data_IF_051239425437
#
_entry.id   IF_051239425437
#
_cell.length_a   1.000
_cell.length_b   1.000
_cell.length_c   1.000
_cell.angle_alpha   90.00
_cell.angle_beta   90.00
_cell.angle_gamma   90.00
#
_symmetry.space_group_name_H-M   'P 1'
#
loop_
_entity.id
_entity.type
_entity.pdbx_description
1 polymer ?
#
# COMPACT_ATOMS: atom_id res chain seq x y z
N UNK A 1 3.43 13.40 0.39
CA UNK A 1 4.08 13.57 1.56
C UNK A 1 4.19 13.16 2.83
N UNK A 2 3.15 12.12 3.07
CA UNK A 2 3.49 11.34 4.10
C UNK A 2 4.47 10.30 4.23
N UNK A 3 4.58 9.43 2.86
CA UNK A 3 5.37 8.93 2.26
C UNK A 3 6.86 9.25 2.28
N UNK A 4 7.37 10.38 2.09
CA UNK A 4 8.42 11.10 2.88
C UNK A 4 9.09 11.22 3.90
N UNK A 5 7.64 11.52 5.09
CA UNK A 5 7.98 11.81 6.55
C UNK A 5 8.26 9.97 6.71
N UNK A 6 7.95 9.05 6.39
CA UNK A 6 7.70 7.91 7.03
C UNK A 6 9.15 7.33 6.72
N UNK A 7 9.77 7.46 5.56
CA UNK A 7 11.16 7.12 5.10
C UNK A 7 12.20 8.22 5.82
N UNK A 8 12.10 9.36 6.13
CA UNK A 8 13.30 9.72 6.68
C UNK A 8 12.91 9.37 8.45
N UNK A 9 12.18 9.19 9.01
CA UNK A 9 11.85 8.24 10.47
C UNK A 9 13.00 7.04 10.15
N UNK A 10 13.53 6.12 9.29
CA UNK A 10 13.96 5.10 9.14
C UNK A 10 15.26 5.41 9.44
N UNK A 11 16.13 4.98 10.06
CA UNK A 11 17.23 5.07 10.81
C UNK A 11 18.65 4.93 9.66
N UNK A 12 19.66 5.87 9.28
CA UNK A 12 20.68 5.49 8.18
C UNK A 12 19.18 6.15 6.79
N UNK A 13 18.20 6.70 6.76
CA UNK A 13 17.65 7.40 5.76
C UNK A 13 17.41 8.56 5.57
N UNK A 14 18.42 9.72 5.17
CA UNK A 14 18.50 10.92 5.01
C UNK A 14 17.39 11.76 3.87
N UNK A 15 17.13 12.71 4.33
CA UNK A 15 16.52 13.78 3.25
C UNK A 15 16.79 13.44 1.64
N UNK A 16 18.28 13.85 1.41
CA UNK A 16 18.58 13.29 -0.14
C UNK A 16 18.11 12.39 0.03
N UNK A 17 18.01 11.07 0.51
CA UNK A 17 18.31 9.91 -0.17
C UNK A 17 16.14 9.05 -0.21
N UNK A 18 15.65 9.84 0.97
CA UNK A 18 14.20 10.10 0.79
C UNK A 18 13.84 10.33 -0.40
N UNK A 19 14.43 11.86 -0.89
CA UNK A 19 14.03 12.14 -1.97
C UNK A 19 14.62 11.21 -3.07
N UNK A 20 15.94 10.79 -3.56
CA UNK A 20 15.94 10.07 -5.02
C UNK A 20 14.87 8.67 -4.54
N UNK A 21 14.52 7.87 -3.59
CA UNK A 21 13.78 7.33 -3.57
C UNK A 21 12.25 7.32 -4.13
N UNK A 22 11.57 8.70 -3.75
CA UNK A 22 10.72 9.13 -4.28
C UNK A 22 10.64 9.56 -5.86
N UNK A 23 11.85 9.80 -6.40
CA UNK A 23 12.07 10.30 -7.50
C UNK A 23 12.47 9.20 -8.67
N UNK A 24 12.90 7.97 -7.96
CA UNK A 24 13.35 6.65 -8.92
C UNK A 24 12.18 5.99 -8.88
N UNK A 25 11.19 5.50 -7.87
CA UNK A 25 10.11 4.98 -7.59
C UNK A 25 9.25 5.73 -7.40
N UNK A 26 7.33 4.59 -7.79
CA UNK A 26 6.68 5.70 -6.90
C UNK A 26 6.78 5.29 -5.97
N UNK A 27 5.42 5.62 -4.68
CA UNK A 27 5.01 5.03 -3.34
C UNK A 27 4.76 3.64 -3.38
N UNK A 28 3.79 3.37 -4.82
CA UNK A 28 3.19 2.22 -5.07
C UNK A 28 3.94 1.11 -5.45
N UNK A 29 4.94 1.24 -5.71
CA UNK A 29 5.94 -0.06 -6.24
C UNK A 29 7.11 -0.17 -5.03
N UNK A 30 7.60 1.06 -4.13
CA UNK A 30 7.91 0.74 -2.94
C UNK A 30 7.26 -0.31 -1.95
N UNK A 31 6.28 0.23 -2.07
CA UNK A 31 5.20 -0.73 -0.97
C UNK A 31 5.26 -2.10 -1.65
N UNK A 32 4.88 -2.21 -2.99
CA UNK A 32 5.24 -3.29 -3.46
C UNK A 32 6.18 -4.22 -3.51
N UNK A 33 7.62 -3.47 -3.52
CA UNK A 33 9.24 -4.22 -3.03
C UNK A 33 8.96 -4.48 -1.45
N UNK A 34 8.40 -3.53 -1.03
CA UNK A 34 8.96 -4.09 0.71
C UNK A 34 7.46 -5.28 1.14
N UNK A 35 6.59 -5.38 0.57
CA UNK A 35 5.31 -6.24 0.28
C UNK A 35 6.21 -7.73 -0.40
N UNK A 36 6.78 -7.41 -1.26
CA UNK A 36 7.75 -8.65 -2.22
C UNK A 36 9.19 -8.79 -1.43
N UNK A 37 9.60 -8.23 -0.85
CA UNK A 37 10.79 -8.27 -0.11
C UNK A 37 11.62 -7.94 -0.84
N UNK A 38 11.86 -7.14 -2.08
CA UNK A 38 12.45 -7.15 -3.04
C UNK A 38 13.71 -6.10 -3.02
N UNK A 39 15.06 -6.36 -2.44
CA UNK A 39 15.79 -5.31 -2.00
C UNK A 39 16.77 -4.87 -3.43
N UNK A 40 16.71 -6.20 -4.21
CA UNK A 40 16.91 -5.30 -5.34
C UNK A 40 16.27 -4.23 -6.13
N UNK A 41 15.55 -3.79 -6.19
CA UNK A 41 14.40 -2.73 -6.40
C UNK A 41 14.98 -1.71 -6.05
N UNK A 42 15.36 -1.70 -4.66
CA UNK A 42 15.71 -0.60 -3.73
C UNK A 42 17.60 -0.36 -4.10
N UNK A 43 18.27 -0.98 -4.19
CA UNK A 43 19.69 -0.85 -4.07
C UNK A 43 19.95 -0.30 -6.03
N UNK A 44 18.81 -0.36 -6.61
CA UNK A 44 18.93 0.79 -7.42
C UNK A 44 18.97 2.29 -7.92
N UNK A 45 18.26 2.43 -6.23
CA UNK A 45 18.23 4.12 -6.09
C UNK A 45 19.81 4.46 -6.04
N UNK A 46 20.18 5.59 -6.30
CA UNK A 46 21.26 6.46 -6.26
C UNK A 46 21.11 6.49 -4.75
N UNK A 47 22.43 5.92 -4.03
CA UNK A 47 22.61 6.26 -2.48
C UNK A 47 22.08 5.07 -1.49
N UNK A 48 21.15 4.35 -1.88
CA UNK A 48 21.14 3.42 -1.84
C UNK A 48 22.07 2.31 -1.45
N UNK A 49 22.68 1.69 -0.23
CA UNK A 49 23.57 0.02 -0.82
C UNK A 49 22.24 -1.03 0.13
N UNK A 50 23.14 -2.31 -0.12
CA UNK A 50 22.25 -3.93 0.03
C UNK A 50 21.46 -3.40 1.50
N UNK A 51 22.37 -3.19 2.78
CA UNK A 51 22.05 -3.45 3.96
C UNK A 51 20.76 -2.08 4.11
N UNK A 52 21.22 -0.70 3.44
CA UNK A 52 20.28 -0.19 3.78
C UNK A 52 18.58 -0.39 3.37
N UNK A 53 18.81 -0.85 2.22
CA UNK A 53 17.55 -1.40 1.67
C UNK A 53 17.09 -2.39 2.30
N UNK A 54 17.95 -3.65 2.78
CA UNK A 54 17.58 -4.48 3.68
C UNK A 54 16.41 -3.91 5.20
N UNK A 55 17.05 -2.94 5.41
CA UNK A 55 16.61 -1.97 6.88
C UNK A 55 15.79 -1.35 6.22
N UNK A 56 15.14 -0.96 5.49
CA UNK A 56 14.22 0.05 4.84
C UNK A 56 13.07 -0.92 4.50
N UNK A 57 13.66 -2.21 3.77
CA UNK A 57 12.43 -3.67 3.88
C UNK A 57 12.12 -3.93 5.08
N UNK A 58 12.19 -3.82 6.55
CA UNK A 58 12.34 -4.39 7.61
C UNK A 58 11.34 -3.45 8.42
N UNK A 59 11.71 -2.21 8.65
CA UNK A 59 11.48 -1.44 9.11
C UNK A 59 10.15 -1.00 8.07
N UNK A 60 10.06 -0.64 7.08
CA UNK A 60 8.64 -0.63 6.62
C UNK A 60 7.57 -1.88 6.08
N UNK A 61 8.14 -3.08 6.77
CA UNK A 61 7.43 -4.00 6.63
C UNK A 61 6.35 -3.74 8.12
N UNK A 62 7.29 -3.66 9.12
CA UNK A 62 6.64 -3.38 10.58
C UNK A 62 5.71 -1.93 9.95
N UNK A 63 5.67 -1.07 9.52
CA UNK A 63 4.84 0.08 9.25
C UNK A 63 3.75 -0.17 8.46
N UNK A 64 3.50 -0.95 7.25
CA UNK A 64 2.84 -0.98 6.45
C UNK A 64 1.40 -1.38 6.91
N UNK A 65 1.35 -2.36 7.35
CA UNK A 65 0.34 -2.60 8.19
C UNK A 65 -0.89 -1.96 9.38
N UNK A 66 0.09 -0.87 9.49
CA UNK A 66 -0.53 0.05 10.37
C UNK A 66 -0.95 1.22 10.34
N UNK A 67 -0.18 2.10 9.44
CA UNK A 67 -0.02 3.54 9.25
C UNK A 67 -0.11 3.96 8.31
N UNK A 68 -0.09 2.78 7.16
CA UNK A 68 0.34 2.96 5.47
C UNK A 68 -1.22 2.70 4.49
N UNK A 69 -2.59 3.50 4.84
CA UNK A 69 -3.37 4.31 4.52
C UNK A 69 -2.83 4.83 3.05
N UNK A 70 -1.95 4.41 2.31
CA UNK A 70 -1.33 5.03 1.32
C UNK A 70 -2.67 4.88 -0.06
N UNK A 71 -3.17 5.60 -0.41
CA UNK A 71 -4.22 5.24 -1.66
C UNK A 71 -2.97 5.36 -2.85
N UNK A 72 -3.44 4.11 -3.86
CA UNK A 72 -2.33 3.52 -4.65
C UNK A 72 -1.50 2.74 -4.72
N UNK A 73 -1.30 2.03 -4.04
CA UNK A 73 -0.42 1.06 -2.92
C UNK A 73 -0.52 -0.36 -3.70
N UNK A 74 -1.40 -1.24 -4.78
CA UNK A 74 -1.19 -2.07 -4.92
C UNK A 74 -1.54 -2.15 -5.96
N UNK A 75 -1.31 -3.67 -6.75
CA UNK A 75 -2.02 -4.09 -8.13
C UNK A 75 -3.12 -3.60 -8.64
N UNK A 76 -3.28 -3.26 -9.50
CA UNK A 76 -4.49 -2.40 -9.89
C UNK A 76 -5.60 -2.87 -9.13
N UNK A 77 -5.85 -4.14 -8.74
CA UNK A 77 -7.51 -5.47 -8.28
C UNK A 77 -6.86 -4.69 -6.22
N UNK A 78 -5.67 -4.40 -6.01
CA UNK A 78 -5.66 -3.62 -4.52
C UNK A 78 -6.43 -2.14 -4.74
N UNK A 79 -6.02 -1.33 -5.50
CA UNK A 79 -6.85 -0.18 -5.80
C UNK A 79 -8.45 -0.21 -5.87
N UNK A 80 -8.98 -1.27 -6.66
CA UNK A 80 -10.33 -1.58 -6.61
C UNK A 80 -10.98 -1.85 -5.87
N UNK A 81 -10.39 -2.83 -4.99
CA UNK A 81 -10.54 -2.73 -3.69
C UNK A 81 -10.80 -2.01 -2.98
N UNK A 82 -9.52 -1.21 -2.49
CA UNK A 82 -9.45 -0.12 -1.39
C UNK A 82 -10.77 0.56 -1.48
N UNK A 83 -10.82 0.75 -3.11
CA UNK A 83 -12.01 1.98 -3.37
C UNK A 83 -13.17 1.21 -2.86
N UNK A 84 -13.46 0.27 -3.33
CA UNK A 84 -14.68 -0.23 -3.15
C UNK A 84 -14.93 -0.31 -0.94
N UNK A 85 -13.93 -0.46 -0.52
CA UNK A 85 -13.72 -0.61 1.00
C UNK A 85 -13.77 0.79 1.39
N UNK A 86 -13.49 1.76 0.71
CA UNK A 86 -13.63 3.14 0.81
C UNK A 86 -14.99 4.06 1.17
N UNK A 87 -15.73 3.41 -0.34
CA UNK A 87 -16.71 3.29 -0.72
C UNK A 87 -18.10 2.81 0.73
N UNK A 88 -17.29 1.78 1.09
CA UNK A 88 -18.26 0.13 1.97
C UNK A 88 -18.58 1.36 3.56
N UNK A 89 -17.55 2.26 3.89
CA UNK A 89 -16.97 3.16 4.98
C UNK A 89 -17.66 4.41 4.61
N UNK A 90 -17.46 4.93 3.69
CA UNK A 90 -18.39 6.48 3.67
C UNK A 90 -19.95 6.35 3.51
N UNK A 91 -20.47 4.89 3.29
CA UNK A 91 -22.21 4.12 3.37
C UNK A 91 -22.41 3.99 4.96
N UNK A 92 -21.48 3.82 5.74
CA UNK A 92 -21.41 3.99 7.16
C UNK A 92 -21.24 2.04 7.91
N UNK A 93 -20.80 1.52 6.49
CA UNK A 93 -19.89 -0.15 7.12
C UNK A 93 -19.02 0.06 7.90
N UNK A 94 -19.06 -0.77 9.27
CA UNK A 94 -17.72 -0.90 9.79
C UNK A 94 -16.42 -1.69 8.84
N UNK A 95 -15.32 -1.31 9.33
CA UNK A 95 -13.81 -1.70 8.15
C UNK A 95 -14.01 -3.40 8.90
N UNK A 96 -14.55 -3.75 9.51
CA UNK A 96 -14.54 -5.74 9.41
C UNK A 96 -15.29 -5.81 8.68
N UNK A 97 -16.94 -5.57 8.46
CA UNK A 97 -18.12 -5.84 7.51
C UNK A 97 -17.12 -5.44 5.93
N UNK A 98 -16.76 -4.10 5.65
CA UNK A 98 -16.27 -4.11 4.31
C UNK A 98 -15.17 -4.87 4.00
N UNK A 99 -13.97 -5.27 4.87
CA UNK A 99 -13.19 -6.31 4.51
C UNK A 99 -13.81 -7.65 4.68
N UNK A 100 -14.64 -8.00 5.34
CA UNK A 100 -15.49 -9.30 4.95
C UNK A 100 -16.46 -9.25 3.63
N UNK A 101 -16.65 -8.22 2.90
CA UNK A 101 -17.55 -7.99 1.86
C UNK A 101 -16.55 -7.91 0.41
N UNK A 102 -15.21 -7.49 0.65
CA UNK A 102 -14.38 -7.73 -0.21
C UNK A 102 -13.65 -9.43 -0.54
N UNK A 103 -13.75 -10.69 0.61
CA UNK A 103 -13.46 -12.15 0.10
C UNK A 103 -14.32 -12.67 -0.47
N UNK A 104 -15.90 -12.56 -0.60
CA UNK A 104 -16.23 -13.28 -2.17
C UNK A 104 -16.34 -12.21 -3.24
N UNK A 105 -15.31 -11.19 -3.67
CA UNK A 105 -15.64 -10.70 -4.47
C UNK A 105 -14.37 -11.17 -5.99
N UNK A 106 -15.09 -11.50 -7.44
CA UNK A 106 -14.22 -11.66 -8.42
C UNK A 106 -12.62 -10.70 -8.58
N UNK A 107 -11.84 -11.00 -8.96
CA UNK A 107 -10.44 -10.58 -8.83
C UNK A 107 -10.68 -9.57 -9.75
N UNK A 108 -11.70 -9.63 -10.63
CA UNK A 108 -11.62 -8.70 -12.43
C UNK A 108 -13.11 -8.03 -12.29
N UNK A 109 -13.22 -7.68 -10.90
CA UNK A 109 -14.76 -7.01 -10.85
C UNK A 109 -13.77 -5.09 -10.84
N UNK A 110 -15.06 -4.15 -11.73
CA UNK A 110 -15.23 -2.56 -11.43
C UNK A 110 -15.40 -2.59 -10.17
N UNK A 111 -15.11 -0.85 -9.92
CA UNK A 111 -15.42 -0.57 -8.51
C UNK A 111 -16.59 -0.25 -8.35
N UNK A 112 -17.37 0.14 -9.42
CA UNK A 112 -19.04 0.16 -9.47
C UNK A 112 -19.92 -1.08 -9.27
N UNK A 113 -18.91 -2.26 -10.19
CA UNK A 113 -19.62 -3.47 -9.57
C UNK A 113 -19.49 -4.12 -8.33
N UNK A 114 -18.28 -4.17 -7.91
CA UNK A 114 -17.79 -4.82 -6.51
C UNK A 114 -18.35 -3.91 -5.82
N UNK A 115 -18.71 -2.92 -5.09
CA UNK A 115 -19.77 -2.11 -4.36
C UNK A 115 -20.66 -2.58 -4.45
N UNK A 116 -21.66 -2.81 -5.58
CA UNK A 116 -23.06 -3.60 -5.43
C UNK A 116 -23.00 -4.93 -5.47
N UNK A 117 -21.96 -5.46 -5.77
CA UNK A 117 -21.99 -6.96 -4.98
C UNK A 117 -21.52 -7.22 -3.42
N UNK A 118 -20.39 -6.35 -3.28
CA UNK A 118 -20.38 -6.37 -1.78
C UNK A 118 -21.23 -6.03 -0.64
N UNK A 119 -22.46 -4.82 -1.43
CA UNK A 119 -23.40 -4.62 -0.51
C UNK A 119 -24.62 -5.51 -0.43
N UNK A 120 -24.44 -6.73 -1.74
CA UNK A 120 -25.32 -7.77 -1.66
C UNK A 120 -25.07 -9.22 -0.96
N UNK A 121 -23.51 -8.81 -0.59
CA UNK A 121 -23.03 -10.01 0.18
C UNK A 121 -23.22 -9.59 1.99
N UNK A 122 -23.47 -8.22 2.38
CA UNK A 122 -23.37 -7.62 3.60
C UNK A 122 -25.24 -7.38 3.87
N UNK A 123 -26.00 -7.30 2.68
CA UNK A 123 -27.41 -7.72 3.20
C UNK A 123 -28.10 -9.01 3.02
N UNK A 124 -27.36 -9.85 3.44
CA UNK A 124 -27.55 -11.39 3.91
C UNK A 124 -27.34 -11.83 5.16
#
# INVERSE_FOLDING_TARGET
>A
REAFRQLIKISGIGPRTALSVLSGMSVADLAQAVTAQEAGRIVKVPGIGKKTAERLLLELKGKLGADLNLPGAGPIQSEVQSDIQQALMALGYSEKDAAAALKPLPVDVGVSEGIKLALKALAK
#
